data_IF_772273437732
#
_entry.id   IF_772273437732
#
_cell.length_a   1.000
_cell.length_b   1.000
_cell.length_c   1.000
_cell.angle_alpha   90.00
_cell.angle_beta   90.00
_cell.angle_gamma   90.00
#
_symmetry.space_group_name_H-M   'P 1'
#
loop_
_entity.id
_entity.type
_entity.pdbx_description
1 polymer ?
#
# COMPACT_ATOMS: atom_id res chain seq x y z
N UNK A 1 5.14 -3.81 16.11
CA UNK A 1 5.47 -4.73 15.30
C UNK A 1 4.64 -3.99 13.79
N UNK A 2 5.24 -4.10 13.25
CA UNK A 2 4.11 -3.98 11.72
C UNK A 2 4.56 -4.89 10.72
N UNK A 3 3.36 -5.20 10.04
CA UNK A 3 3.64 -6.17 8.75
C UNK A 3 2.91 -5.28 7.64
N UNK A 4 3.59 -5.90 6.33
CA UNK A 4 3.59 -5.67 5.03
C UNK A 4 2.97 -6.27 4.19
N UNK A 5 1.75 -6.04 3.19
CA UNK A 5 1.57 -7.13 2.22
C UNK A 5 0.82 -6.34 1.22
N UNK A 6 1.06 -6.83 -0.38
CA UNK A 6 0.84 -6.18 -1.50
C UNK A 6 -0.72 -5.60 -1.71
N UNK A 7 -0.77 -4.52 -2.09
CA UNK A 7 -1.83 -4.33 -2.34
C UNK A 7 -2.96 -5.17 -3.49
N UNK A 8 -4.38 -5.85 -3.38
CA UNK A 8 -4.89 -5.90 -4.36
C UNK A 8 -5.48 -5.31 -5.05
N UNK A 9 -5.98 -4.23 -4.23
CA UNK A 9 -6.80 -3.07 -4.81
C UNK A 9 -6.16 -2.05 -5.81
N UNK A 10 -5.21 -1.40 -5.67
CA UNK A 10 -4.28 -0.66 -6.34
C UNK A 10 -4.03 -1.17 -7.49
N UNK A 11 -4.35 -0.40 -8.35
CA UNK A 11 -3.99 -0.98 -9.72
C UNK A 11 -3.38 0.08 -10.51
N UNK A 12 -2.41 -0.39 -11.41
CA UNK A 12 -1.54 0.48 -11.96
C UNK A 12 -0.27 0.91 -11.20
N UNK A 13 0.64 1.61 -11.89
CA UNK A 13 2.32 2.11 -11.51
C UNK A 13 1.50 2.99 -10.06
N UNK A 14 2.50 2.82 -8.91
CA UNK A 14 2.50 3.55 -7.38
C UNK A 14 3.07 4.41 -7.93
N UNK A 15 2.90 5.63 -7.97
CA UNK A 15 3.27 7.06 -8.05
C UNK A 15 3.15 8.27 -7.15
N UNK A 16 1.75 7.86 -6.38
CA UNK A 16 1.66 8.76 -5.18
C UNK A 16 1.34 7.92 -3.85
N UNK A 17 2.43 8.20 -3.24
CA UNK A 17 2.49 7.61 -1.66
C UNK A 17 0.58 7.77 -1.29
N UNK A 18 0.26 8.82 -1.41
CA UNK A 18 -1.18 8.87 -0.62
C UNK A 18 -2.07 8.15 -0.89
N UNK A 19 -2.04 8.32 -2.25
CA UNK A 19 -3.12 7.49 -3.09
C UNK A 19 -2.75 6.05 -2.58
N UNK A 20 -1.70 5.00 -2.26
CA UNK A 20 -1.58 3.98 -2.29
C UNK A 20 -2.14 3.59 -0.67
N UNK A 21 -1.52 4.97 -0.06
CA UNK A 21 -1.79 4.81 1.85
C UNK A 21 -3.48 5.08 1.45
N UNK A 22 -4.29 5.40 1.08
CA UNK A 22 -6.16 5.84 1.20
C UNK A 22 -6.32 4.33 0.15
N UNK A 23 -5.71 4.00 -0.70
CA UNK A 23 -6.31 2.46 -1.02
C UNK A 23 -6.31 1.43 0.19
N UNK A 24 -5.37 1.26 0.80
CA UNK A 24 -4.67 0.75 1.52
C UNK A 24 -5.74 0.88 2.95
N UNK A 25 -6.01 1.44 3.27
CA UNK A 25 -7.20 2.04 4.29
C UNK A 25 -8.13 1.46 3.89
N UNK A 26 -8.71 1.67 2.71
CA UNK A 26 -9.99 0.85 2.34
C UNK A 26 -9.95 -0.67 2.31
N UNK A 27 -8.91 -1.43 2.35
CA UNK A 27 -8.71 -2.57 2.65
C UNK A 27 -8.36 -2.98 4.08
N UNK A 28 -8.39 -1.85 5.14
CA UNK A 28 -8.14 -2.31 6.44
C UNK A 28 -6.88 -2.64 7.09
N UNK A 29 -6.20 -1.32 6.27
CA UNK A 29 -4.86 -1.35 6.66
C UNK A 29 -4.19 -0.03 7.75
N UNK A 30 -3.59 0.07 7.93
CA UNK A 30 -3.71 1.41 8.73
C UNK A 30 -3.21 2.70 7.32
N UNK A 31 -1.73 2.15 6.77
CA UNK A 31 -1.15 2.99 5.47
C UNK A 31 -0.65 2.16 4.80
N UNK A 32 0.15 2.96 3.79
CA UNK A 32 0.41 2.24 2.31
C UNK A 32 1.92 3.36 1.98
N UNK A 33 2.81 2.31 1.10
CA UNK A 33 4.03 2.84 0.61
C UNK A 33 3.98 2.82 -0.66
N UNK A 34 4.75 3.21 -1.67
CA UNK A 34 4.94 2.72 -3.26
C UNK A 34 6.36 1.94 -2.81
N UNK A 35 6.85 0.88 -3.48
CA UNK A 35 7.83 -0.16 -3.17
C UNK A 35 8.55 -0.55 -4.41
N UNK A 36 9.81 -0.29 -4.79
CA UNK A 36 9.85 -1.20 -5.42
C UNK A 36 10.12 -0.94 -6.93
N UNK A 37 10.96 -1.55 -8.09
CA UNK A 37 10.67 -0.78 -9.33
C UNK A 37 10.10 -0.80 -9.95
N UNK A 38 8.77 -1.83 -9.91
CA UNK A 38 8.06 -1.87 -10.14
C UNK A 38 6.75 -1.39 -9.55
N UNK A 39 6.96 -0.07 -8.54
CA UNK A 39 6.67 1.21 -8.07
C UNK A 39 4.73 -0.13 -7.70
N UNK A 40 5.27 -0.90 -7.02
CA UNK A 40 3.75 -1.43 -6.59
C UNK A 40 3.93 -0.81 -5.39
N UNK A 41 2.30 -1.07 -4.50
CA UNK A 41 1.83 -0.73 -3.83
C UNK A 41 1.85 -1.55 -2.58
N UNK A 42 2.27 -1.33 -1.51
CA UNK A 42 2.18 -2.06 -0.40
C UNK A 42 1.81 -1.75 0.79
N UNK A 43 0.61 -2.33 1.58
CA UNK A 43 -0.02 -1.83 2.72
C UNK A 43 0.63 -2.14 3.79
N UNK A 44 0.61 -1.04 4.90
CA UNK A 44 1.08 -1.82 6.21
C UNK A 44 0.10 -1.88 7.01
N UNK A 45 0.34 -2.28 8.34
CA UNK A 45 -0.61 -2.72 9.56
C UNK A 45 0.48 -3.10 10.81
N UNK A 46 -0.15 -3.14 11.96
CA UNK A 46 0.17 -3.66 13.06
C UNK A 46 -0.20 -5.20 13.12
N UNK A 47 0.69 -6.02 13.41
CA UNK A 47 0.67 -7.30 13.78
C UNK A 47 0.11 -7.82 15.44
#
# INVERSE_FOLDING_TARGET
RTCESQSHRFKGPCVSKSNCASVCQTEGFHGGHCRGLRRRCFCTKHC
#
